data_IF_997972121785
#
_entry.id   IF_997972121785
#
_cell.length_a   1.000
_cell.length_b   1.000
_cell.length_c   1.000
_cell.angle_alpha   90.00
_cell.angle_beta   90.00
_cell.angle_gamma   90.00
#
_symmetry.space_group_name_H-M   'P 1'
#
loop_
_entity.id
_entity.type
_entity.pdbx_description
1 polymer ?
#
# COMPACT_ATOMS: atom_id res chain seq x y z
N UNK A 1 -15.63 57.11 32.98
CA UNK A 1 -14.03 55.96 32.30
C UNK A 1 -14.92 55.06 31.91
N UNK A 2 -15.25 54.64 31.18
CA UNK A 2 -15.26 53.18 30.42
C UNK A 2 -13.90 52.42 30.27
N UNK A 3 -14.04 51.43 30.95
CA UNK A 3 -12.92 50.09 30.92
C UNK A 3 -13.46 49.36 29.58
N UNK A 4 -13.04 49.36 28.29
CA UNK A 4 -13.17 48.14 27.43
C UNK A 4 -12.57 47.50 27.94
N UNK A 5 -13.20 45.78 28.02
CA UNK A 5 -12.40 44.45 28.43
C UNK A 5 -12.34 44.14 26.95
N UNK A 6 -11.24 43.95 26.31
CA UNK A 6 -10.94 43.84 24.78
C UNK A 6 -10.88 42.06 24.98
N UNK A 7 -11.69 41.32 25.01
CA UNK A 7 -12.04 39.83 24.81
C UNK A 7 -10.87 39.38 23.52
N UNK A 8 -9.83 38.81 23.29
CA UNK A 8 -9.56 38.56 22.00
C UNK A 8 -10.07 36.59 22.51
N UNK A 9 -10.66 36.71 21.46
CA UNK A 9 -10.90 35.25 21.05
C UNK A 9 -9.59 34.67 20.53
N UNK A 10 -9.26 33.48 21.01
CA UNK A 10 -7.96 33.02 20.79
C UNK A 10 -8.95 32.15 19.97
N UNK A 11 -9.11 31.82 18.41
CA UNK A 11 -9.23 30.82 17.69
C UNK A 11 -8.14 29.86 17.54
N UNK A 12 -8.72 28.82 18.43
CA UNK A 12 -7.74 27.87 18.62
C UNK A 12 -8.53 26.76 17.13
N UNK A 13 -7.23 27.24 16.24
CA UNK A 13 -7.66 25.76 14.84
C UNK A 13 -6.85 24.66 15.19
N UNK A 14 -8.07 24.08 16.14
CA UNK A 14 -7.11 22.52 15.94
C UNK A 14 -7.33 21.94 14.72
N UNK A 15 -6.33 21.89 13.89
CA UNK A 15 -6.20 21.13 12.98
C UNK A 15 -6.44 19.65 13.26
N UNK A 16 -7.48 19.42 12.91
CA UNK A 16 -8.07 17.46 13.46
C UNK A 16 -7.17 16.91 11.84
N UNK A 17 -5.67 16.69 12.24
CA UNK A 17 -5.24 15.70 11.02
C UNK A 17 -5.43 14.65 11.50
N UNK A 18 -6.62 14.08 11.04
CA UNK A 18 -7.25 12.95 10.76
C UNK A 18 -6.16 12.12 10.39
N UNK A 19 -6.70 10.90 11.33
CA UNK A 19 -5.91 9.59 11.66
C UNK A 19 -5.46 9.05 10.18
N UNK A 20 -4.23 9.11 9.42
CA UNK A 20 -4.58 8.40 8.05
C UNK A 20 -4.49 7.12 8.43
N UNK A 21 -5.51 6.30 7.56
CA UNK A 21 -5.71 5.00 7.02
C UNK A 21 -4.10 4.87 6.21
N UNK A 22 -3.54 3.59 6.84
CA UNK A 22 -2.58 3.25 6.54
C UNK A 22 -2.72 1.62 6.89
N UNK A 23 -2.93 0.80 5.31
CA UNK A 23 -2.51 -0.81 5.41
C UNK A 23 -1.50 -1.27 4.73
N UNK A 24 -1.06 -2.24 5.24
CA UNK A 24 0.51 -2.71 4.95
C UNK A 24 0.92 -3.13 3.65
N UNK A 25 -0.19 -4.04 3.22
CA UNK A 25 -0.30 -4.47 1.82
C UNK A 25 -0.58 -3.63 0.74
N UNK A 26 -2.24 -3.10 0.60
CA UNK A 26 -3.06 -2.81 0.18
C UNK A 26 -2.87 -0.87 0.65
N UNK A 27 -4.08 0.17 -0.75
CA UNK A 27 -3.50 1.68 -0.48
C UNK A 27 -4.72 1.68 -0.25
N UNK A 28 -4.83 2.76 0.97
CA UNK A 28 -6.83 3.45 1.04
C UNK A 28 -6.39 4.46 -0.11
N UNK A 29 -8.05 5.15 -0.03
CA UNK A 29 -8.22 6.13 -1.30
C UNK A 29 -7.92 7.53 -0.32
N UNK A 30 -7.41 7.32 1.04
CA UNK A 30 -6.29 8.89 1.44
C UNK A 30 -5.03 8.98 0.75
N UNK A 31 -4.49 10.35 0.52
CA UNK A 31 -3.01 10.95 0.25
C UNK A 31 -2.75 11.03 1.13
N UNK A 32 -1.39 10.75 1.49
CA UNK A 32 -0.67 11.84 2.03
C UNK A 32 -0.81 13.27 2.24
N UNK A 33 -0.68 13.70 2.90
CA UNK A 33 -0.63 15.66 3.17
C UNK A 33 0.53 15.74 2.17
N UNK A 34 -0.20 17.42 1.26
CA UNK A 34 0.00 17.92 0.22
C UNK A 34 1.57 18.59 0.73
N UNK A 35 2.29 18.85 -0.11
CA UNK A 35 3.79 18.70 -0.04
C UNK A 35 4.53 18.00 0.77
N UNK A 36 4.25 17.13 1.20
CA UNK A 36 4.68 15.40 1.94
C UNK A 36 5.90 14.99 1.48
N UNK A 37 6.65 14.84 1.95
CA UNK A 37 7.30 13.48 0.99
C UNK A 37 7.41 12.36 2.03
N UNK A 38 7.73 10.64 1.25
CA UNK A 38 8.16 9.95 2.66
C UNK A 38 8.90 8.81 1.76
N UNK A 39 9.55 8.07 2.60
CA UNK A 39 10.76 7.04 2.36
C UNK A 39 10.14 5.77 2.76
N UNK A 40 9.41 4.80 2.39
CA UNK A 40 9.38 3.51 3.20
C UNK A 40 10.45 2.52 2.27
N UNK A 41 10.68 1.58 3.10
CA UNK A 41 11.30 0.10 2.85
C UNK A 41 11.03 -0.71 3.06
N UNK A 42 10.03 -1.24 1.97
CA UNK A 42 9.21 -2.86 2.41
C UNK A 42 9.86 -3.81 1.74
N UNK A 43 9.69 -4.69 3.03
CA UNK A 43 11.06 -5.96 2.71
C UNK A 43 9.99 -7.08 3.04
N UNK A 44 10.15 -7.79 2.02
CA UNK A 44 9.62 -9.38 2.21
C UNK A 44 10.11 -10.70 2.30
N UNK A 45 10.17 -12.19 3.00
CA UNK A 45 10.49 -13.00 2.90
C UNK A 45 9.19 -13.74 2.68
N UNK A 46 9.17 -14.63 1.39
CA UNK A 46 8.85 -15.61 1.15
C UNK A 46 9.02 -16.75 1.19
N UNK A 47 8.50 -17.87 1.68
CA UNK A 47 8.79 -19.47 1.54
C UNK A 47 8.40 -19.59 0.22
N UNK A 48 9.32 -20.25 -1.10
CA UNK A 48 9.09 -21.06 -2.19
C UNK A 48 8.45 -22.31 -2.14
N UNK A 49 7.54 -22.65 -2.82
CA UNK A 49 6.81 -23.93 -2.46
C UNK A 49 7.52 -25.09 -3.91
N UNK A 50 8.22 -24.33 -4.92
CA UNK A 50 8.87 -25.53 -5.75
C UNK A 50 10.56 -26.11 -5.54
N UNK A 51 10.98 -25.18 -4.64
CA UNK A 51 12.74 -25.45 -4.40
C UNK A 51 12.43 -24.82 -2.94
N UNK A 52 13.54 -25.55 -2.08
CA UNK A 52 13.98 -25.42 -0.64
C UNK A 52 14.87 -24.39 -0.49
N UNK A 53 13.81 -23.04 -0.42
CA UNK A 53 14.56 -21.71 -0.15
C UNK A 53 13.52 -20.57 0.35
N UNK A 54 13.74 -19.35 0.29
CA UNK A 54 12.95 -18.37 0.25
C UNK A 54 13.30 -17.04 -0.65
N UNK A 55 12.37 -16.43 -1.10
CA UNK A 55 12.08 -15.80 -1.39
C UNK A 55 12.49 -14.03 -1.11
N UNK A 56 13.31 -13.63 -1.08
CA UNK A 56 13.66 -12.33 -0.26
C UNK A 56 13.69 -10.81 -1.75
N UNK A 57 12.23 -9.86 -0.98
CA UNK A 57 12.45 -8.98 -2.05
C UNK A 57 12.45 -7.70 -0.99
N UNK A 58 13.25 -7.06 -1.46
CA UNK A 58 13.81 -5.06 -1.05
C UNK A 58 12.92 -4.49 -2.09
N UNK A 59 11.91 -3.13 -1.42
CA UNK A 59 11.63 -2.77 -2.48
C UNK A 59 11.14 -0.88 -1.82
N UNK A 60 12.35 -0.03 -1.74
CA UNK A 60 12.73 1.02 -1.55
C UNK A 60 11.67 1.66 -2.18
N UNK A 61 10.79 2.68 -2.00
CA UNK A 61 9.38 3.59 -1.77
C UNK A 61 10.13 5.09 -2.20
N UNK A 62 10.11 5.85 -2.79
CA UNK A 62 9.49 7.49 -2.63
C UNK A 62 8.27 7.75 -3.11
N UNK A 63 7.65 8.35 -2.14
CA UNK A 63 6.08 8.60 -2.43
C UNK A 63 6.53 10.69 -1.69
N UNK A 64 5.53 11.39 -2.77
CA UNK A 64 5.18 12.86 -2.77
C UNK A 64 3.88 13.32 -3.08
N UNK A 65 3.34 14.02 -2.24
CA UNK A 65 1.63 14.44 -1.73
C UNK A 65 2.14 15.65 -2.59
N UNK A 66 1.68 15.95 -4.19
CA UNK A 66 1.45 17.06 -4.80
C UNK A 66 0.79 18.03 -4.08
N UNK A 67 -0.71 17.76 -3.87
CA UNK A 67 -1.96 18.31 -3.57
C UNK A 67 -2.32 17.24 -2.48
N UNK A 68 -3.28 17.84 -1.69
CA UNK A 68 -4.53 17.19 -1.03
C UNK A 68 -5.52 16.14 -1.73
N UNK A 69 -5.24 16.02 -3.05
CA UNK A 69 -6.27 14.69 -4.06
C UNK A 69 -5.20 14.12 -5.02
N UNK A 70 -4.19 14.66 -4.91
CA UNK A 70 -2.61 13.76 -6.01
C UNK A 70 -1.68 13.51 -5.24
N UNK A 71 -1.14 12.00 -5.43
CA UNK A 71 -0.24 11.80 -4.91
C UNK A 71 0.69 10.70 -6.02
N UNK A 72 2.22 10.87 -5.63
CA UNK A 72 3.10 10.11 -6.60
C UNK A 72 4.03 8.96 -6.15
N UNK A 73 3.97 8.06 -6.41
CA UNK A 73 5.04 7.28 -5.61
C UNK A 73 6.08 6.32 -7.05
N UNK A 74 7.50 6.24 -6.60
CA UNK A 74 8.25 5.24 -6.90
C UNK A 74 8.88 4.53 -6.46
N UNK A 75 9.26 3.14 -6.81
CA UNK A 75 9.81 2.14 -5.90
C UNK A 75 10.51 1.34 -7.19
N UNK A 76 11.64 0.90 -6.37
CA UNK A 76 12.67 -0.03 -7.07
C UNK A 76 12.74 -1.54 -6.61
N UNK A 77 12.70 -2.81 -7.25
CA UNK A 77 12.45 -3.76 -6.90
C UNK A 77 14.21 -4.68 -6.75
N UNK A 78 14.32 -4.90 -5.85
CA UNK A 78 15.52 -5.69 -5.85
C UNK A 78 15.20 -6.90 -5.26
N UNK A 79 15.65 -8.28 -5.59
CA UNK A 79 15.54 -9.41 -5.17
C UNK A 79 16.89 -10.18 -4.84
N UNK A 80 16.20 -11.20 -4.24
CA UNK A 80 17.27 -12.62 -4.45
C UNK A 80 17.14 -14.07 -5.12
N UNK A 81 16.59 -13.68 -6.24
CA UNK A 81 16.22 -14.95 -6.90
C UNK A 81 17.15 -15.41 -7.91
N UNK A 82 17.98 -14.45 -7.85
CA UNK A 82 19.45 -14.85 -8.82
C UNK A 82 20.77 -15.75 -7.79
N UNK A 83 20.43 -16.37 -6.61
CA UNK A 83 21.34 -16.40 -5.76
C UNK A 83 21.91 -14.89 -4.90
N UNK A 84 22.08 -13.73 -5.72
CA UNK A 84 22.51 -12.72 -5.21
C UNK A 84 21.33 -11.68 -5.47
N UNK A 85 21.50 -10.41 -4.02
CA UNK A 85 20.55 -9.42 -4.37
C UNK A 85 20.96 -8.72 -5.77
N UNK A 86 19.93 -8.48 -6.64
CA UNK A 86 19.67 -8.40 -7.79
C UNK A 86 18.47 -6.86 -7.94
N UNK A 87 18.85 -5.88 -8.61
CA UNK A 87 17.94 -4.46 -9.01
C UNK A 87 17.40 -4.95 -10.24
N UNK A 88 16.04 -5.94 -10.32
CA UNK A 88 15.42 -6.42 -11.19
C UNK A 88 14.38 -5.10 -11.60
N UNK A 89 14.22 -3.89 -11.17
CA UNK A 89 13.24 -3.26 -12.15
C UNK A 89 12.93 -1.77 -11.16
N UNK A 90 12.12 -1.13 -11.51
CA UNK A 90 11.04 -0.02 -10.71
C UNK A 90 9.71 0.12 -11.12
N UNK A 91 8.87 0.78 -10.61
CA UNK A 91 7.49 1.24 -11.06
C UNK A 91 7.28 2.49 -10.51
N UNK A 92 6.29 3.12 -11.42
CA UNK A 92 5.52 5.05 -10.95
C UNK A 92 4.52 4.62 -10.83
N UNK A 93 3.86 4.76 -9.61
CA UNK A 93 2.46 4.93 -9.40
C UNK A 93 1.88 6.63 -8.80
N UNK A 94 0.88 6.57 -9.09
CA UNK A 94 -0.40 7.86 -9.34
C UNK A 94 -1.57 7.56 -8.89
N UNK A 95 -1.83 8.29 -7.80
CA UNK A 95 -3.18 8.05 -6.98
C UNK A 95 -3.81 9.35 -7.09
N UNK A 96 -4.97 9.58 -7.71
CA UNK A 96 -6.17 10.83 -7.72
C UNK A 96 -7.28 10.00 -6.44
N UNK A 97 -7.56 10.90 -5.57
CA UNK A 97 -8.61 11.62 -4.58
C UNK A 97 -9.28 12.22 -5.50
N UNK A 98 -10.67 11.56 -6.03
CA UNK A 98 -12.24 12.72 -6.73
C UNK A 98 -13.08 12.51 -5.55
N UNK A 99 -12.73 12.06 -4.92
CA UNK A 99 -14.25 12.04 -3.53
C UNK A 99 -13.73 11.76 -2.55
N UNK A 100 -14.21 12.95 -1.21
CA UNK A 100 -13.86 13.08 0.08
C UNK A 100 -14.98 13.40 0.66
N UNK A 101 -15.59 12.62 1.62
CA UNK A 101 -16.90 13.38 2.54
C UNK A 101 -16.35 12.93 3.73
N UNK A 102 -16.09 14.33 4.88
CA UNK A 102 -15.24 13.79 6.21
C UNK A 102 -16.05 14.66 6.85
N UNK A 103 -16.48 13.73 7.78
CA UNK A 103 -17.26 14.16 9.07
C UNK A 103 -16.15 14.48 10.43
N UNK A 104 -16.76 14.99 11.64
CA UNK A 104 -16.24 14.49 12.95
C UNK A 104 -15.26 13.23 13.22
N UNK A 105 -16.25 11.86 12.88
CA UNK A 105 -15.90 10.60 13.42
C UNK A 105 -15.99 9.68 12.27
N UNK A 106 -16.04 10.49 10.88
CA UNK A 106 -16.02 9.38 9.66
C UNK A 106 -16.14 10.18 8.47
N UNK A 107 -15.27 9.40 7.61
CA UNK A 107 -14.71 9.77 6.52
C UNK A 107 -15.25 8.58 5.60
N UNK A 108 -15.60 9.32 4.23
CA UNK A 108 -15.80 8.30 2.74
C UNK A 108 -14.94 8.55 2.13
N UNK A 109 -13.95 7.89 1.36
CA UNK A 109 -13.33 8.16 0.08
C UNK A 109 -13.39 7.80 -0.70
N UNK A 110 -12.81 7.87 -1.96
CA UNK A 110 -12.77 6.89 -3.12
C UNK A 110 -11.49 7.93 -4.20
N UNK A 111 -10.38 6.87 -4.45
CA UNK A 111 -9.98 7.10 -5.72
C UNK A 111 -9.46 6.15 -6.36
N UNK A 112 -8.77 6.79 -7.87
CA UNK A 112 -8.76 6.32 -8.71
C UNK A 112 -6.60 6.30 -8.59
N UNK A 113 -6.19 4.88 -9.48
CA UNK A 113 -5.13 4.84 -9.38
C UNK A 113 -4.97 4.39 -10.82
N UNK A 114 -3.30 4.78 -11.16
CA UNK A 114 -2.51 3.70 -12.43
C UNK A 114 -0.59 3.50 -11.69
N UNK A 115 -0.66 2.41 -11.99
CA UNK A 115 0.53 1.98 -12.00
C UNK A 115 1.25 1.86 -13.84
N UNK A 116 2.15 2.10 -13.43
CA UNK A 116 3.32 1.53 -14.57
C UNK A 116 4.58 0.84 -14.38
N UNK A 117 5.17 -0.48 -14.61
CA UNK A 117 6.13 -1.17 -14.19
C UNK A 117 7.27 -1.84 -15.10
N UNK A 118 8.22 -1.66 -14.95
CA UNK A 118 9.27 -2.33 -15.59
C UNK A 118 9.89 -3.41 -14.64
N UNK A 119 10.15 -4.37 -15.50
CA UNK A 119 10.99 -5.61 -14.53
C UNK A 119 12.02 -6.38 -15.69
N UNK A 120 12.85 -6.58 -15.36
CA UNK A 120 13.66 -7.63 -15.64
C UNK A 120 14.32 -8.98 -15.49
N UNK A 121 13.20 -9.52 -14.58
CA UNK A 121 13.11 -10.92 -14.04
C UNK A 121 12.75 -11.74 -14.97
N UNK A 122 12.84 -13.03 -14.56
CA UNK A 122 12.45 -14.12 -15.42
C UNK A 122 10.75 -14.64 -14.68
N UNK A 123 10.19 -15.27 -16.00
CA UNK A 123 8.35 -14.88 -15.41
C UNK A 123 8.45 -16.16 -15.00
N UNK A 124 8.29 -16.82 -14.30
CA UNK A 124 8.23 -18.07 -13.60
C UNK A 124 6.69 -18.95 -12.96
N UNK A 125 5.36 -17.58 -13.07
CA UNK A 125 4.28 -18.13 -12.10
C UNK A 125 3.42 -17.58 -13.04
N UNK A 126 2.02 -17.93 -12.95
CA UNK A 126 0.67 -17.25 -13.30
C UNK A 126 0.38 -16.47 -13.03
N UNK A 127 0.46 -16.14 -11.29
CA UNK A 127 0.02 -14.85 -10.88
C UNK A 127 0.93 -13.63 -11.94
N UNK A 128 0.15 -12.35 -11.77
CA UNK A 128 0.31 -11.49 -12.45
C UNK A 128 0.64 -10.42 -11.43
N UNK A 129 1.48 -9.61 -11.51
CA UNK A 129 2.27 -8.67 -9.91
C UNK A 129 3.21 -7.66 -10.78
N UNK A 130 2.92 -6.48 -11.37
CA UNK A 130 3.51 -5.25 -11.74
C UNK A 130 4.33 -4.56 -10.49
N UNK A 131 4.26 -4.85 -8.60
CA UNK A 131 4.85 -4.42 -7.77
C UNK A 131 5.95 -5.71 -7.66
N UNK A 132 6.81 -5.93 -8.53
CA UNK A 132 7.78 -6.73 -7.94
C UNK A 132 7.93 -7.64 -9.14
N UNK A 133 7.00 -8.12 -9.72
CA UNK A 133 7.46 -9.83 -10.82
C UNK A 133 7.24 -9.00 -12.51
N UNK A 134 6.64 -8.26 -12.94
CA UNK A 134 6.36 -8.25 -14.10
C UNK A 134 6.48 -6.95 -14.21
N UNK A 135 7.05 -6.55 -15.76
CA UNK A 135 6.48 -5.34 -16.70
C UNK A 135 4.90 -5.05 -16.74
N UNK A 136 4.37 -3.79 -16.81
CA UNK A 136 3.32 -3.90 -17.26
C UNK A 136 2.42 -2.77 -16.64
N UNK A 137 0.99 -2.74 -16.67
CA UNK A 137 0.24 -1.30 -16.42
C UNK A 137 -0.47 -2.10 -15.23
N UNK A 138 -1.17 -0.76 -14.82
CA UNK A 138 -2.52 -1.33 -13.53
C UNK A 138 -3.29 -0.51 -13.46
N UNK A 139 -4.29 0.03 -13.48
CA UNK A 139 -5.67 0.82 -13.52
C UNK A 139 -6.97 0.20 -12.19
N UNK A 140 -6.75 0.70 -11.01
CA UNK A 140 -7.70 0.76 -10.30
C UNK A 140 -8.82 1.89 -9.01
N UNK A 141 -9.53 1.54 -8.96
CA UNK A 141 -10.40 2.25 -7.82
C UNK A 141 -10.28 1.40 -6.39
N UNK A 142 -10.33 2.38 -5.26
CA UNK A 142 -10.08 2.27 -4.14
C UNK A 142 -11.43 3.12 -3.79
N UNK A 143 -11.87 2.53 -2.34
CA UNK A 143 -13.29 2.83 -1.68
C UNK A 143 -12.31 2.97 -0.37
N UNK A 144 -12.40 3.57 0.72
CA UNK A 144 -11.94 3.63 1.87
C UNK A 144 -12.97 4.46 3.02
N UNK A 145 -13.51 3.64 3.94
CA UNK A 145 -14.04 3.94 5.01
C UNK A 145 -13.73 4.21 6.21
N UNK A 146 -13.80 5.18 7.08
CA UNK A 146 -13.07 5.09 7.90
C UNK A 146 -14.44 5.87 9.50
N UNK A 147 -14.94 5.27 10.57
CA UNK A 147 -15.53 5.19 11.53
C UNK A 147 -14.81 5.18 12.88
N UNK A 148 -14.64 6.20 13.44
CA UNK A 148 -13.72 5.96 14.79
C UNK A 148 -12.46 5.93 14.62
N UNK A 149 -12.03 4.69 15.11
CA UNK A 149 -11.04 4.27 15.44
C UNK A 149 -10.88 3.14 14.19
N UNK A 150 -12.22 2.68 13.68
CA UNK A 150 -11.67 1.44 12.56
C UNK A 150 -11.91 1.49 10.85
N UNK A 151 -11.48 1.53 10.15
CA UNK A 151 -10.78 1.64 8.52
C UNK A 151 -11.18 0.16 7.79
N UNK A 152 -12.03 0.72 6.68
CA UNK A 152 -12.40 -0.40 6.18
C UNK A 152 -12.15 0.02 4.74
N UNK A 153 -11.30 -0.33 3.94
CA UNK A 153 -10.77 -0.08 2.41
C UNK A 153 -11.29 -1.30 1.30
N UNK A 154 -11.89 -1.30 0.11
CA UNK A 154 -11.58 -2.10 -0.99
C UNK A 154 -11.51 -1.53 -1.90
N UNK A 155 -10.73 -2.71 -3.06
CA UNK A 155 -9.81 -2.53 -4.20
C UNK A 155 -10.43 -2.82 -5.03
N UNK A 156 -10.44 -2.45 -6.22
CA UNK A 156 -10.54 -3.42 -7.57
C UNK A 156 -10.13 -2.58 -8.69
N UNK A 157 -8.82 -3.37 -9.12
CA UNK A 157 -8.48 -3.32 -10.32
C UNK A 157 -7.82 -4.32 -11.91
N UNK A 158 -7.94 -3.64 -12.69
CA UNK A 158 -7.17 -4.43 -14.27
C UNK A 158 -5.84 -4.38 -14.16
N UNK A 159 -5.08 -5.39 -13.88
CA UNK A 159 -3.79 -5.20 -14.16
C UNK A 159 -3.13 -6.00 -15.36
N UNK A 160 -2.44 -5.61 -16.22
CA UNK A 160 -1.76 -5.88 -17.76
C UNK A 160 -0.41 -6.26 -17.56
N UNK A 161 -0.24 -7.40 -17.56
CA UNK A 161 1.34 -7.92 -18.17
C UNK A 161 2.08 -7.69 -19.12
N UNK A 162 3.60 -6.99 -19.51
CA UNK A 162 3.87 -7.76 -21.17
C UNK A 162 5.31 -8.55 -20.25
N UNK A 163 6.27 -8.18 -21.74
CA UNK A 163 7.10 -8.86 -21.64
C UNK A 163 8.42 -8.04 -20.50
N UNK A 164 9.60 -8.60 -19.93
CA UNK A 164 9.87 -8.54 -18.76
C UNK A 164 11.10 -7.97 -19.77
N UNK A 165 12.04 -8.42 -20.32
CA UNK A 165 12.96 -8.03 -21.08
C UNK A 165 12.88 -8.88 -22.17
N UNK A 166 13.47 -8.61 -23.78
CA UNK A 166 13.83 -9.22 -24.79
C UNK A 166 14.21 -10.86 -24.72
N UNK A 167 14.93 -11.29 -23.26
CA UNK A 167 14.91 -12.31 -23.07
C UNK A 167 13.91 -12.76 -22.23
N UNK A 168 13.03 -12.69 -21.48
CA UNK A 168 12.10 -12.46 -21.09
C UNK A 168 10.42 -12.48 -21.28
N UNK A 169 10.16 -12.89 -22.57
CA UNK A 169 8.80 -12.60 -23.42
C UNK A 169 8.28 -13.28 -21.90
N UNK A 170 6.99 -12.70 -22.30
CA UNK A 170 5.51 -13.47 -21.57
C UNK A 170 4.78 -14.61 -22.42
N UNK A 171 4.45 -15.68 -21.61
CA UNK A 171 4.38 -16.72 -22.23
C UNK A 171 3.23 -16.44 -22.86
N UNK A 172 2.82 -16.89 -24.40
CA UNK A 172 1.88 -17.02 -24.92
C UNK A 172 0.59 -18.04 -24.68
N UNK A 173 1.32 -18.58 -23.70
CA UNK A 173 -0.07 -19.83 -23.20
C UNK A 173 -0.65 -19.34 -22.01
N UNK A 174 0.17 -18.07 -21.14
CA UNK A 174 -0.67 -17.63 -19.89
C UNK A 174 -1.13 -16.23 -19.67
N UNK A 175 -2.42 -16.24 -19.49
CA UNK A 175 -3.01 -15.17 -19.63
C UNK A 175 -2.03 -13.98 -18.84
N UNK A 176 -2.21 -13.07 -19.55
CA UNK A 176 -1.30 -11.79 -19.21
C UNK A 176 -2.09 -10.63 -18.67
N UNK A 177 -3.31 -10.82 -18.23
CA UNK A 177 -4.59 -9.97 -18.05
C UNK A 177 -5.31 -10.53 -16.81
N UNK A 178 -5.49 -9.98 -15.85
CA UNK A 178 -5.90 -10.00 -14.47
C UNK A 178 -7.10 -8.98 -14.02
N UNK A 179 -7.90 -9.39 -13.17
CA UNK A 179 -8.81 -8.77 -11.91
C UNK A 179 -8.00 -8.79 -10.45
N UNK A 180 -7.28 -7.76 -9.70
CA UNK A 180 -7.45 -7.78 -8.55
C UNK A 180 -8.34 -7.10 -7.91
N UNK A 181 -8.86 -7.56 -6.52
CA UNK A 181 -9.26 -7.26 -5.76
C UNK A 181 -9.01 -7.31 -4.21
N UNK A 182 -9.28 -6.69 -3.48
CA UNK A 182 -9.31 -6.39 -2.05
C UNK A 182 -9.99 -5.83 -1.24
N UNK A 183 -10.12 -6.53 0.29
CA UNK A 183 -10.36 -5.95 1.01
C UNK A 183 -10.08 -5.74 2.67
N UNK A 184 -9.85 -4.68 3.24
CA UNK A 184 -8.96 -4.41 4.08
C UNK A 184 -9.42 -4.02 5.50
N UNK A 185 -9.05 -4.37 6.74
CA UNK A 185 -9.78 -3.72 7.99
C UNK A 185 -8.74 -3.33 8.76
N UNK A 186 -8.60 -2.57 9.04
CA UNK A 186 -7.23 -1.86 10.10
C UNK A 186 -8.69 -1.29 11.28
N UNK A 187 -7.77 -1.35 12.56
CA UNK A 187 -8.37 -0.40 13.79
C UNK A 187 -7.22 -0.36 14.84
N UNK A 188 -7.22 1.30 15.15
CA UNK A 188 -6.47 1.69 16.18
C UNK A 188 -6.63 1.16 17.55
N UNK A 189 -5.74 0.22 18.04
CA UNK A 189 -5.65 -0.41 19.34
C UNK A 189 -5.44 0.31 20.89
N UNK A 190 -4.01 1.43 20.18
CA UNK A 190 -3.94 1.85 21.28
C UNK A 190 -3.08 3.12 20.29
N UNK A 191 -3.32 4.29 21.30
CA UNK A 191 -3.86 4.61 22.44
C UNK A 191 -4.83 4.70 22.57
N UNK A 192 -6.13 4.22 23.62
CA UNK A 192 -7.36 4.45 24.46
C UNK A 192 -7.74 6.21 24.11
N UNK A 193 -7.28 6.95 24.46
CA UNK A 193 -7.66 8.56 24.46
C UNK A 193 -6.10 8.39 23.63
N UNK A 194 -6.13 9.93 22.89
CA UNK A 194 -5.03 10.55 22.75
C UNK A 194 -5.06 11.89 23.07
N UNK A 195 -3.03 11.57 23.77
CA UNK A 195 -2.76 12.94 24.65
C UNK A 195 -2.65 13.77 23.80
N UNK A 196 -1.15 13.70 23.18
CA UNK A 196 -0.18 13.80 22.06
C UNK A 196 0.04 13.33 20.93
N UNK A 197 0.16 14.02 19.41
CA UNK A 197 0.65 13.60 18.54
C UNK A 197 2.55 12.95 18.46
N UNK A 198 3.05 13.25 19.72
CA UNK A 198 3.92 12.02 19.73
C UNK A 198 3.86 10.94 20.65
N UNK A 199 2.55 10.45 20.91
CA UNK A 199 2.26 8.92 21.16
C UNK A 199 2.46 7.73 19.98
N UNK A 200 3.05 6.91 20.63
CA UNK A 200 2.91 5.81 19.34
C UNK A 200 1.78 5.18 19.36
N UNK A 201 0.94 5.16 18.12
CA UNK A 201 -0.21 4.47 17.69
C UNK A 201 0.44 2.90 17.35
N UNK A 202 -1.35 2.07 17.95
CA UNK A 202 -0.82 0.79 17.41
C UNK A 202 -1.69 0.14 16.97
N UNK A 203 -1.80 -0.49 15.44
CA UNK A 203 -3.06 -0.62 14.84
C UNK A 203 -3.02 -2.43 14.46
N UNK A 204 -4.25 -2.69 14.51
CA UNK A 204 -4.05 -4.08 14.65
C UNK A 204 -4.74 -4.24 12.65
N UNK A 205 -4.65 -4.95 11.81
CA UNK A 205 -5.30 -4.56 10.21
C UNK A 205 -5.08 -6.40 9.92
N UNK A 206 -6.41 -6.46 8.92
CA UNK A 206 -6.37 -7.51 8.29
C UNK A 206 -6.80 -7.45 6.70
N UNK A 207 -5.95 -8.05 6.07
CA UNK A 207 -6.60 -7.85 4.40
C UNK A 207 -6.43 -9.20 3.77
N UNK A 208 -7.62 -9.34 3.15
CA UNK A 208 -7.81 -10.24 1.90
C UNK A 208 -7.34 -9.63 0.92
N UNK A 209 -6.80 -10.37 0.10
CA UNK A 209 -6.16 -10.37 -1.54
C UNK A 209 -6.41 -10.85 -2.25
N UNK A 210 -6.69 -11.05 -3.71
CA UNK A 210 -6.95 -11.66 -4.43
C UNK A 210 -7.07 -11.50 -6.08
N UNK A 211 -6.81 -12.17 -6.83
CA UNK A 211 -6.83 -12.05 -8.06
C UNK A 211 -7.61 -13.58 -8.99
N UNK A 212 -7.78 -12.98 -10.22
CA UNK A 212 -8.94 -13.57 -11.03
C UNK A 212 -7.89 -13.46 -12.30
N UNK A 213 -7.42 -14.15 -12.87
CA UNK A 213 -7.03 -14.38 -14.29
C UNK A 213 -7.96 -13.90 -15.34
N UNK A 214 -8.18 -13.23 -16.65
CA UNK A 214 -9.13 -12.70 -17.41
C UNK A 214 -9.91 -13.93 -18.18
N UNK A 215 -9.09 -14.99 -18.76
CA UNK A 215 -9.39 -15.76 -19.90
C UNK A 215 -9.70 -17.08 -19.20
N UNK A 216 -8.44 -17.63 -18.46
CA UNK A 216 -8.89 -18.55 -17.84
C UNK A 216 -8.99 -19.05 -16.44
N UNK A 217 -9.79 -17.90 -15.88
CA UNK A 217 -10.55 -18.02 -14.55
C UNK A 217 -9.81 -18.47 -13.41
N UNK A 218 -8.44 -18.65 -14.02
CA UNK A 218 -7.46 -18.96 -12.22
C UNK A 218 -7.79 -18.02 -11.22
N UNK A 219 -7.70 -18.52 -10.20
CA UNK A 219 -7.87 -17.28 -8.87
C UNK A 219 -6.89 -17.91 -8.17
N UNK A 220 -6.95 -16.83 -7.05
CA UNK A 220 -6.22 -16.92 -5.74
C UNK A 220 -6.61 -15.91 -4.88
N UNK A 221 -6.93 -16.58 -3.52
CA UNK A 221 -7.02 -15.70 -2.14
C UNK A 221 -6.00 -15.64 -1.34
N UNK A 222 -5.80 -14.72 -1.16
CA UNK A 222 -4.82 -14.58 0.53
C UNK A 222 -5.66 -13.87 1.38
N UNK A 223 -4.39 -14.06 2.56
CA UNK A 223 -4.91 -13.39 3.72
C UNK A 223 -4.20 -13.19 4.47
N UNK A 224 -4.05 -11.68 5.29
CA UNK A 224 -2.39 -10.77 5.57
C UNK A 224 -3.23 -10.64 7.02
N UNK A 225 -2.26 -10.70 8.10
CA UNK A 225 -2.60 -10.05 9.51
C UNK A 225 -1.54 -9.30 9.71
N UNK A 226 -1.66 -8.06 10.14
CA UNK A 226 -0.66 -7.28 10.41
C UNK A 226 -0.76 -6.65 11.88
N UNK A 227 0.45 -6.32 12.34
CA UNK A 227 0.58 -5.25 13.29
C UNK A 227 1.40 -3.95 13.06
N UNK A 228 0.94 -2.44 13.10
CA UNK A 228 1.48 -1.58 13.04
C UNK A 228 1.98 -0.80 13.86
N UNK A 229 3.12 -0.41 13.68
CA UNK A 229 3.59 0.52 15.11
C UNK A 229 3.99 1.90 14.48
N UNK A 230 3.18 3.19 14.54
CA UNK A 230 3.64 4.48 14.68
C UNK A 230 3.95 5.51 15.39
N UNK A 231 5.30 6.08 14.81
CA UNK A 231 5.46 6.67 16.14
C UNK A 231 5.97 8.10 15.89
N UNK A 232 5.18 9.44 16.74
CA UNK A 232 5.77 10.62 16.69
C UNK A 232 4.44 10.97 14.89
N UNK A 233 3.90 10.34 14.89
CA UNK A 233 2.82 10.12 13.63
C UNK A 233 4.07 10.50 12.14
N UNK A 234 4.93 10.39 12.43
CA UNK A 234 6.08 10.14 11.11
C UNK A 234 6.89 9.47 10.57
N UNK A 235 7.14 8.02 11.72
CA UNK A 235 7.88 6.50 11.66
C UNK A 235 6.53 5.54 12.02
N UNK A 236 6.81 4.85 10.75
CA UNK A 236 5.79 3.67 10.74
C UNK A 236 7.01 1.92 10.54
N UNK A 237 6.60 1.20 11.72
CA UNK A 237 7.10 -0.39 11.32
C UNK A 237 5.97 -0.83 11.44
N UNK A 238 5.58 -1.52 10.13
CA UNK A 238 4.53 -2.93 9.92
C UNK A 238 5.21 -4.32 9.98
N UNK A 239 4.59 -5.18 10.82
CA UNK A 239 5.02 -6.63 10.40
C UNK A 239 4.10 -7.47 10.59
N UNK A 240 3.90 -7.69 9.04
CA UNK A 240 2.63 -9.11 8.76
C UNK A 240 3.50 -10.27 8.29
N UNK A 241 2.06 -11.21 8.48
CA UNK A 241 2.02 -12.45 7.71
C UNK A 241 1.13 -12.77 6.38
N UNK A 242 1.65 -13.08 5.52
CA UNK A 242 0.43 -13.60 4.55
C UNK A 242 0.76 -14.59 4.49
N UNK A 243 -0.38 -15.30 3.95
CA UNK A 243 -0.90 -16.59 4.21
C UNK A 243 -1.93 -16.75 2.81
N UNK A 244 -1.71 -17.67 1.66
CA UNK A 244 -2.11 -18.51 0.81
C UNK A 244 -3.58 -19.40 1.37
N UNK A 245 -4.93 -19.01 1.30
CA UNK A 245 -5.97 -19.51 1.52
C UNK A 245 -6.50 -20.23 0.28
N UNK A 246 -6.47 -19.94 -0.51
CA UNK A 246 -7.07 -20.72 -2.02
C UNK A 246 -6.24 -20.12 -3.24
N UNK A 247 -5.99 -20.86 -4.22
CA UNK A 247 -5.22 -21.04 -5.14
C UNK A 247 -5.36 -22.06 -6.06
N UNK A 248 -5.42 -21.92 -7.37
CA UNK A 248 -5.73 -23.18 -8.68
C UNK A 248 -4.47 -22.32 -9.73
N UNK A 249 -3.88 -21.24 -9.10
CA UNK A 249 -2.71 -20.95 -10.36
C UNK A 249 -1.41 -20.95 -9.56
N UNK A 250 -0.37 -21.52 -10.67
CA UNK A 250 1.09 -21.56 -10.58
C UNK A 250 1.45 -20.12 -9.38
N UNK A 251 1.57 -20.32 -8.44
CA UNK A 251 2.61 -19.10 -7.82
C UNK A 251 4.12 -19.83 -7.39
N UNK A 252 4.94 -18.96 -7.09
CA UNK A 252 5.87 -19.52 -6.75
C UNK A 252 6.14 -19.28 -5.14
N UNK A 253 5.73 -18.29 -4.46
CA UNK A 253 6.27 -18.31 -2.96
C UNK A 253 5.08 -17.30 -2.43
N UNK A 254 3.83 -17.45 -1.97
CA UNK A 254 2.25 -17.21 -1.48
C UNK A 254 2.46 -16.97 -0.17
N UNK A 255 3.55 -17.40 0.69
CA UNK A 255 3.56 -17.39 1.95
C UNK A 255 4.66 -17.05 2.47
N UNK A 256 4.25 -16.01 3.53
CA UNK A 256 5.82 -15.06 3.77
C UNK A 256 5.41 -13.89 4.79
N UNK A 257 6.12 -13.49 5.38
CA UNK A 257 6.20 -12.04 5.78
C UNK A 257 6.68 -10.90 5.48
N UNK A 258 6.05 -10.10 5.90
CA UNK A 258 6.70 -8.51 5.65
C UNK A 258 7.30 -7.71 6.74
N UNK A 259 8.04 -7.00 6.44
CA UNK A 259 8.62 -5.80 7.34
C UNK A 259 8.86 -4.70 7.12
N UNK A 260 7.42 -3.57 7.16
CA UNK A 260 7.91 -2.40 6.68
C UNK A 260 8.57 -1.48 7.38
N UNK A 261 9.59 -0.16 6.96
CA UNK A 261 10.01 0.68 7.54
C UNK A 261 9.69 2.15 6.84
N UNK A 262 8.97 3.34 7.51
CA UNK A 262 8.49 4.40 6.73
C UNK A 262 8.45 5.47 7.63
N UNK A 263 9.00 6.58 6.99
CA UNK A 263 9.53 7.81 7.21
C UNK A 263 8.90 8.73 6.79
N UNK A 264 7.91 10.03 7.19
CA UNK A 264 6.81 10.81 6.38
C UNK A 264 7.90 11.87 6.73
N UNK A 265 8.25 12.95 6.10
CA UNK A 265 8.47 14.33 5.86
C UNK A 265 7.62 15.32 5.56
N UNK A 266 6.96 15.66 7.07
CA UNK A 266 6.17 16.58 6.29
C UNK A 266 6.75 18.26 6.20
N UNK A 267 6.31 19.02 5.05
CA UNK A 267 6.68 20.24 4.64
C UNK A 267 5.69 20.85 5.86
N UNK A 268 5.91 21.38 6.80
CA UNK A 268 4.96 22.82 7.59
C UNK A 268 5.84 23.69 7.21
N UNK A 269 5.18 24.01 5.80
CA UNK A 269 5.62 25.41 5.38
C UNK A 269 4.65 27.14 6.07
N UNK A 270 6.01 27.12 6.89
CA UNK A 270 5.29 28.54 8.59
C UNK A 270 4.43 29.69 7.52
#
# INVERSE_FOLDING_TARGET
MKKYLLSVGLLYFISYLGAQELFVVTDPASNMPAGSSNIRLSQSLFKELLEDGYNYHLMPELSYGINKNLMVRAASFVSNRSNRLYLEGGSLFVKYRFFSSDDIHSHFRLATYGRVSKNRADIHQEQIETMGHNSGVELGLIATKLVHKTAISSSISLEKATNNDPNYVFPETQDNTAINYSLSWGRLMYPKTYKSYKQTNINLMFEFLGQTLSDNRKTFIDGTAAIQFIVNSQSRIDLAYRKSLFSNMLRSAPNGIYLNFEYTFFNFKK
#
